data_IF_713647561358
#
_entry.id   IF_713647561358
#
_cell.length_a   1.000
_cell.length_b   1.000
_cell.length_c   1.000
_cell.angle_alpha   90.00
_cell.angle_beta   90.00
_cell.angle_gamma   90.00
#
_symmetry.space_group_name_H-M   'P 1'
#
loop_
_entity.id
_entity.type
_entity.pdbx_description
1 polymer ?
#
# COMPACT_ATOMS: atom_id res chain seq x y z
N UNK A 1 -8.87 11.72 -11.97
CA UNK A 1 -8.22 10.02 -11.84
C UNK A 1 -7.47 10.11 -10.46
N UNK A 2 -7.07 9.38 -10.21
CA UNK A 2 -6.47 8.97 -8.51
C UNK A 2 -5.64 7.72 -8.80
N UNK A 3 -4.29 8.37 -8.48
CA UNK A 3 -3.24 7.05 -7.95
C UNK A 3 -3.28 6.61 -7.01
N UNK A 4 -3.21 5.14 -7.11
CA UNK A 4 -3.14 4.30 -5.94
C UNK A 4 -2.14 3.76 -5.19
N UNK A 5 -1.31 3.91 -4.43
CA UNK A 5 -0.34 3.08 -4.29
C UNK A 5 -0.26 2.19 -3.10
N UNK A 6 0.59 1.35 -3.30
CA UNK A 6 1.37 0.36 -2.07
C UNK A 6 2.07 -0.10 -1.88
N UNK A 7 2.77 0.07 -0.37
CA UNK A 7 4.52 0.23 -0.29
C UNK A 7 4.90 -1.05 -0.52
N UNK A 8 4.49 -2.07 -0.55
CA UNK A 8 4.55 -3.52 -1.11
C UNK A 8 3.90 -4.39 -1.30
N UNK A 9 3.19 -5.31 -2.30
CA UNK A 9 2.80 -6.53 -2.74
C UNK A 9 2.23 -6.17 -4.37
N UNK A 10 1.31 -6.85 -4.37
CA UNK A 10 0.55 -6.90 -5.90
C UNK A 10 -0.45 -6.59 -5.79
N UNK A 11 -0.73 -5.36 -7.31
CA UNK A 11 -1.45 -4.24 -6.98
C UNK A 11 -2.29 -4.97 -7.85
N UNK A 12 -2.23 -6.37 -8.70
CA UNK A 12 -3.44 -6.90 -9.42
C UNK A 12 -4.74 -6.94 -8.81
N UNK A 13 -5.19 -6.77 -7.55
CA UNK A 13 -6.40 -7.14 -6.94
C UNK A 13 -7.13 -5.57 -6.56
N UNK A 14 -5.95 -4.24 -6.91
CA UNK A 14 -6.62 -2.86 -6.84
C UNK A 14 -7.92 -3.04 -8.10
N UNK A 15 -7.66 -3.78 -9.01
CA UNK A 15 -9.70 -3.89 -9.77
C UNK A 15 -10.82 -3.81 -9.23
N UNK A 16 -10.08 -4.91 -7.73
CA UNK A 16 -11.69 -5.35 -6.67
C UNK A 16 -11.70 -4.26 -5.96
N UNK A 17 -10.43 -4.37 -4.60
CA UNK A 17 -11.13 -3.42 -3.83
C UNK A 17 -11.39 -1.66 -3.94
N UNK A 18 -11.43 -0.96 -5.28
CA UNK A 18 -12.18 0.59 -4.95
C UNK A 18 -12.89 0.61 -5.88
N UNK A 19 -13.73 -0.39 -6.29
CA UNK A 19 -14.80 -0.79 -6.75
C UNK A 19 -16.20 -0.66 -5.46
N UNK A 20 -16.35 -0.69 -4.44
CA UNK A 20 -16.71 -1.04 -3.12
C UNK A 20 -17.26 0.40 -3.08
N UNK A 21 -16.72 1.18 -3.49
CA UNK A 21 -17.05 2.97 -3.07
C UNK A 21 -17.20 3.40 -3.96
N UNK A 22 -17.37 3.06 -5.51
CA UNK A 22 -18.43 3.63 -6.60
C UNK A 22 -18.34 2.95 -7.61
N UNK A 23 -19.28 2.81 -8.24
CA UNK A 23 -20.17 1.75 -9.21
C UNK A 23 -19.27 2.06 -10.44
N UNK A 24 -18.47 3.54 -10.68
CA UNK A 24 -17.67 4.32 -11.50
C UNK A 24 -16.32 4.05 -12.02
N UNK A 25 -16.10 3.28 -12.12
CA UNK A 25 -15.03 2.87 -12.81
C UNK A 25 -14.34 2.46 -13.96
N UNK A 26 -13.95 3.47 -14.76
CA UNK A 26 -13.79 3.61 -16.45
C UNK A 26 -12.45 2.80 -16.67
N UNK A 27 -11.70 2.87 -16.15
CA UNK A 27 -10.08 2.34 -16.40
C UNK A 27 -9.20 1.71 -15.28
N UNK A 28 -8.65 1.08 -14.93
CA UNK A 28 -7.44 0.97 -14.08
C UNK A 28 -6.20 1.13 -14.75
N UNK A 29 -5.40 1.22 -14.60
CA UNK A 29 -3.52 1.45 -15.50
C UNK A 29 -2.40 1.27 -14.60
N UNK A 30 -1.73 0.38 -14.15
CA UNK A 30 -0.45 -0.06 -13.61
C UNK A 30 0.62 0.81 -14.03
N UNK A 31 1.35 1.41 -13.42
CA UNK A 31 2.15 2.18 -12.94
C UNK A 31 3.43 1.05 -12.97
N UNK A 32 4.17 0.91 -14.44
CA UNK A 32 5.13 0.17 -14.17
C UNK A 32 6.55 0.83 -14.12
N UNK A 33 7.26 0.06 -13.55
CA UNK A 33 8.69 0.23 -12.10
C UNK A 33 9.92 0.13 -13.56
N UNK A 34 10.35 0.42 -14.41
CA UNK A 34 11.28 0.64 -15.44
C UNK A 34 12.63 -0.10 -15.11
N UNK A 35 12.65 0.66 -13.64
CA UNK A 35 13.98 0.58 -13.15
C UNK A 35 14.56 -0.69 -12.26
N UNK A 36 13.05 -1.37 -11.92
CA UNK A 36 13.62 -2.55 -11.10
C UNK A 36 13.22 -4.00 -11.72
N UNK A 37 14.00 -4.79 -11.41
CA UNK A 37 14.17 -6.18 -11.87
C UNK A 37 12.42 -7.05 -11.78
N UNK A 38 11.99 -6.60 -10.92
CA UNK A 38 10.53 -7.37 -10.94
C UNK A 38 9.66 -6.57 -11.19
N UNK A 39 9.00 -6.27 -12.52
CA UNK A 39 8.24 -5.39 -13.11
C UNK A 39 6.42 -5.42 -12.59
N UNK A 40 6.77 -5.41 -11.06
CA UNK A 40 5.42 -5.63 -10.54
C UNK A 40 5.05 -3.84 -9.90
N UNK A 41 4.01 -3.06 -10.48
CA UNK A 41 3.60 -1.87 -10.73
C UNK A 41 3.57 -1.69 -8.73
N UNK A 42 3.94 -0.75 -8.31
CA UNK A 42 3.89 -0.06 -6.35
C UNK A 42 3.16 0.72 -6.71
N UNK A 43 2.12 1.14 -8.00
CA UNK A 43 1.34 2.42 -8.17
C UNK A 43 0.32 1.89 -9.20
N UNK A 44 -1.01 2.49 -8.83
CA UNK A 44 -2.15 2.37 -10.06
C UNK A 44 -2.65 3.80 -10.37
N UNK A 45 -2.96 3.72 -11.94
CA UNK A 45 -3.93 4.75 -11.77
C UNK A 45 -5.46 4.56 -11.94
N UNK A 46 -6.16 5.15 -11.49
CA UNK A 46 -7.64 4.89 -11.21
C UNK A 46 -8.58 5.76 -12.38
N UNK A 47 -8.95 5.39 -13.38
CA UNK A 47 -10.16 6.91 -13.90
C UNK A 47 -11.29 6.38 -13.46
N UNK A 48 -11.63 7.58 -12.53
CA UNK A 48 -12.97 7.60 -11.95
C UNK A 48 -13.89 8.70 -13.17
N UNK A 49 -15.29 8.42 -13.23
CA UNK A 49 -16.32 9.08 -13.67
C UNK A 49 -16.75 10.68 -13.89
N UNK A 50 -16.38 10.70 -11.98
CA UNK A 50 -16.71 12.36 -11.81
C UNK A 50 -15.22 12.71 -11.26
N UNK A 51 -15.04 13.92 -11.05
CA UNK A 51 -13.99 14.40 -10.14
C UNK A 51 -14.60 14.93 -8.99
N UNK A 52 -15.34 14.25 -8.40
CA UNK A 52 -16.15 14.79 -6.77
C UNK A 52 -15.87 13.57 -6.20
N UNK A 53 -16.47 12.63 -6.84
CA UNK A 53 -15.59 11.07 -6.51
C UNK A 53 -14.41 10.85 -6.41
N UNK A 54 -13.55 11.15 -7.06
CA UNK A 54 -12.12 11.01 -7.05
C UNK A 54 -11.83 11.95 -5.61
N UNK A 55 -11.97 13.19 -5.42
CA UNK A 55 -11.48 14.19 -4.53
C UNK A 55 -12.34 13.09 -2.88
N UNK A 56 -13.20 12.50 -3.24
CA UNK A 56 -14.39 11.94 -2.05
C UNK A 56 -13.33 10.45 -1.82
N UNK A 57 -12.59 9.65 -2.55
CA UNK A 57 -12.10 8.87 -2.87
C UNK A 57 -10.50 8.91 -1.94
N UNK A 58 -9.89 10.13 -2.41
CA UNK A 58 -8.47 10.58 -1.57
C UNK A 58 -8.68 10.61 -0.33
N UNK A 59 -10.10 11.68 0.41
CA UNK A 59 -9.81 12.18 1.39
C UNK A 59 -10.55 10.87 2.10
N UNK A 60 -11.51 9.79 1.58
CA UNK A 60 -11.46 8.56 2.84
C UNK A 60 -10.64 7.30 2.85
N UNK A 61 -9.58 6.94 1.90
CA UNK A 61 -8.53 5.78 1.64
C UNK A 61 -7.60 7.09 2.78
N UNK A 62 -7.55 8.53 3.01
CA UNK A 62 -7.04 9.46 3.53
C UNK A 62 -6.85 9.25 5.41
N UNK A 63 -8.35 9.20 5.71
CA UNK A 63 -8.80 9.04 6.67
C UNK A 63 -9.06 7.85 7.54
N UNK A 64 -9.30 6.63 6.43
CA UNK A 64 -9.75 5.23 6.77
C UNK A 64 -8.70 4.39 6.22
N UNK A 65 -8.21 3.46 6.88
CA UNK A 65 -7.39 2.35 6.54
C UNK A 65 -7.77 1.23 5.28
N UNK A 66 -7.92 1.60 3.97
CA UNK A 66 -8.56 1.05 3.54
C UNK A 66 -7.38 -0.04 3.02
N UNK A 67 -8.01 -1.51 2.91
CA UNK A 67 -7.14 -2.74 3.04
C UNK A 67 -7.20 -3.46 1.78
N UNK A 68 -6.52 -3.80 0.94
CA UNK A 68 -6.99 -4.68 -0.16
C UNK A 68 -5.73 -6.18 -0.10
N UNK A 69 -6.45 -7.01 -0.58
CA UNK A 69 -6.23 -8.44 -0.53
C UNK A 69 -6.48 -9.24 1.25
N UNK A 70 -7.19 -8.61 1.89
CA UNK A 70 -6.95 -9.11 3.43
C UNK A 70 -6.04 -9.14 4.15
N UNK A 71 -4.79 -8.47 3.60
CA UNK A 71 -3.73 -8.37 4.48
C UNK A 71 -3.86 -6.72 4.82
N UNK A 72 -3.66 -6.66 6.42
CA UNK A 72 -3.61 -5.31 7.10
C UNK A 72 -2.62 -3.89 6.68
N UNK A 73 -2.45 -4.19 5.23
CA UNK A 73 -1.52 -2.68 4.86
C UNK A 73 -2.28 -1.73 4.02
N UNK A 74 -2.18 -0.85 4.48
CA UNK A 74 -3.39 0.14 4.11
C UNK A 74 -2.96 0.44 2.86
N UNK A 75 -3.81 1.19 2.08
CA UNK A 75 -3.71 1.63 0.58
C UNK A 75 -3.66 2.86 0.13
N UNK A 76 -2.35 3.98 -0.46
CA UNK A 76 -2.93 5.35 -0.34
C UNK A 76 -2.74 5.97 -1.38
N UNK A 77 -3.64 6.61 -1.64
CA UNK A 77 -4.26 7.65 -2.39
C UNK A 77 -4.13 8.82 -2.70
N UNK A 78 -3.61 9.51 -3.67
CA UNK A 78 -3.54 10.35 -3.94
C UNK A 78 -4.14 11.05 -5.44
N UNK A 79 -3.76 12.37 -6.02
CA UNK A 79 -4.49 12.95 -7.38
C UNK A 79 -3.58 12.56 -8.32
N UNK A 80 -4.28 12.03 -9.63
CA UNK A 80 -3.02 12.06 -10.88
C UNK A 80 -2.53 13.13 -11.14
N UNK A 81 -1.21 13.28 -11.59
CA UNK A 81 -0.08 14.33 -12.04
C UNK A 81 -0.11 13.80 -13.46
N UNK A 82 -0.35 14.98 -14.14
CA UNK A 82 0.44 15.03 -16.07
C UNK A 82 1.60 14.14 -16.13
N UNK A 83 2.34 14.09 -15.24
CA UNK A 83 3.37 13.55 -15.13
C UNK A 83 3.70 11.92 -14.93
N UNK A 84 2.76 11.33 -14.68
CA UNK A 84 2.32 9.99 -14.22
C UNK A 84 1.91 8.93 -15.32
N UNK A 85 1.31 10.15 -16.64
CA UNK A 85 0.71 9.58 -18.01
C UNK A 85 1.97 8.91 -18.90
N UNK A 86 1.96 7.98 -19.56
CA UNK A 86 2.55 7.41 -20.83
C UNK A 86 2.72 8.54 -22.04
N UNK A 87 1.24 9.30 -22.17
CA UNK A 87 1.41 10.37 -23.24
C UNK A 87 1.84 11.43 -23.08
N UNK A 88 2.84 11.74 -21.99
CA UNK A 88 3.22 13.24 -21.15
C UNK A 88 4.11 14.11 -22.75
N UNK A 89 3.38 15.05 -22.78
CA UNK A 89 3.92 15.86 -23.76
C UNK A 89 5.30 16.51 -23.38
N UNK A 90 6.42 16.28 -24.25
CA UNK A 90 7.93 16.99 -23.56
C UNK A 90 7.51 18.25 -23.03
N UNK A 91 8.23 18.57 -22.08
CA UNK A 91 7.59 20.12 -21.48
C UNK A 91 8.35 21.09 -22.02
N UNK A 92 7.35 21.94 -22.65
CA UNK A 92 7.91 23.03 -23.88
C UNK A 92 8.76 24.03 -23.40
N UNK A 93 9.64 23.80 -24.24
CA UNK A 93 11.09 24.51 -23.73
C UNK A 93 12.30 23.93 -22.93
N UNK A 94 12.14 22.94 -22.35
CA UNK A 94 13.01 22.27 -22.29
C UNK A 94 13.78 21.15 -23.24
N UNK A 95 14.78 21.71 -23.72
CA UNK A 95 16.39 20.90 -24.02
C UNK A 95 17.24 20.60 -23.10
N UNK A 96 16.79 19.30 -23.79
CA UNK A 96 18.18 18.42 -22.65
C UNK A 96 19.10 18.08 -23.99
N UNK A 97 20.61 18.45 -23.11
CA UNK A 97 21.94 18.31 -23.49
C UNK A 97 22.83 17.84 -23.04
N UNK A 98 23.01 16.73 -23.41
CA UNK A 98 23.99 15.89 -22.68
C UNK A 98 25.51 16.56 -23.70
N UNK A 99 26.38 16.74 -22.58
CA UNK A 99 28.17 16.83 -22.87
C UNK A 99 28.85 16.05 -22.01
N UNK A 100 29.70 15.17 -22.46
CA UNK A 100 30.92 14.91 -21.99
C UNK A 100 31.82 15.77 -21.38
N UNK A 101 32.20 15.66 -20.08
CA UNK A 101 32.71 16.96 -19.75
C UNK A 101 34.76 16.09 -18.96
N UNK A 102 35.63 16.85 -19.64
CA UNK A 102 36.88 17.26 -19.89
C UNK A 102 37.28 17.34 -18.49
N UNK A 103 38.73 16.80 -18.16
CA UNK A 103 39.23 17.26 -16.55
C UNK A 103 39.30 18.53 -16.58
N UNK A 104 39.38 19.27 -17.98
CA UNK A 104 40.34 20.35 -17.78
C UNK A 104 38.64 21.77 -18.37
N UNK A 105 37.69 21.09 -17.96
CA UNK A 105 36.34 21.84 -18.49
C UNK A 105 35.93 22.55 -16.80
N UNK A 106 35.71 23.92 -16.73
CA UNK A 106 35.56 24.48 -15.18
C UNK A 106 34.60 24.13 -14.43
N UNK A 107 33.78 23.08 -15.38
CA UNK A 107 32.34 22.58 -14.24
C UNK A 107 32.70 21.15 -14.14
N UNK A 108 33.47 20.01 -14.54
CA UNK A 108 34.09 19.43 -14.37
C UNK A 108 33.97 18.73 -12.62
N UNK A 109 34.64 19.80 -11.50
CA UNK A 109 34.99 19.82 -10.40
C UNK A 109 33.14 19.75 -10.14
N UNK A 110 32.66 20.66 -10.15
CA UNK A 110 31.35 20.82 -9.73
C UNK A 110 30.34 19.06 -10.38
N UNK A 111 30.53 18.48 -11.54
CA UNK A 111 29.99 17.46 -11.68
C UNK A 111 30.21 16.55 -10.96
N UNK A 112 31.88 16.53 -10.62
CA UNK A 112 32.38 15.62 -9.68
C UNK A 112 31.59 15.07 -8.26
N UNK A 113 31.62 16.28 -7.67
CA UNK A 113 30.72 16.76 -6.58
C UNK A 113 29.57 16.11 -6.61
N UNK A 114 28.53 16.66 -7.93
CA UNK A 114 27.46 16.29 -7.47
C UNK A 114 27.17 14.84 -7.77
N UNK A 115 28.18 14.17 -8.63
CA UNK A 115 27.73 12.45 -9.02
C UNK A 115 28.29 11.40 -7.46
N UNK A 116 29.34 12.34 -6.83
CA UNK A 116 29.48 11.84 -5.30
C UNK A 116 28.57 11.72 -4.80
N UNK A 117 27.55 13.24 -4.43
CA UNK A 117 26.70 12.99 -3.87
C UNK A 117 25.17 12.35 -4.10
N UNK A 118 24.92 12.36 -5.12
CA UNK A 118 24.24 11.12 -5.83
C UNK A 118 23.85 10.01 -5.46
N UNK A 119 25.37 9.65 -5.78
CA UNK A 119 25.73 8.28 -5.00
C UNK A 119 25.53 7.92 -3.72
N UNK A 120 26.14 9.05 -3.09
CA UNK A 120 26.23 8.62 -0.85
C UNK A 120 24.60 8.81 -1.15
N UNK A 121 23.81 9.56 -1.97
CA UNK A 121 22.30 9.64 -1.28
C UNK A 121 21.44 8.18 -1.83
N UNK A 122 21.82 7.54 -3.60
CA UNK A 122 21.64 6.14 -3.61
C UNK A 122 21.82 5.04 -2.45
N UNK A 123 22.94 5.52 -1.90
CA UNK A 123 23.39 4.16 -0.80
C UNK A 123 22.31 4.37 0.55
N UNK A 124 22.49 5.67 0.82
CA UNK A 124 21.34 6.00 2.07
C UNK A 124 19.96 5.62 1.95
N UNK A 125 19.71 5.80 0.59
CA UNK A 125 18.26 5.53 0.31
C UNK A 125 18.05 3.83 0.18
N UNK A 126 19.00 2.86 -0.70
CA UNK A 126 19.10 1.85 -0.81
C UNK A 126 19.22 1.15 0.72
N UNK A 127 20.18 1.54 2.16
CA UNK A 127 19.74 1.38 3.09
C UNK A 127 18.33 1.68 4.42
N UNK A 128 18.29 2.67 3.73
CA UNK A 128 16.79 3.07 4.80
C UNK A 128 15.72 2.11 4.13
N UNK A 129 15.42 1.72 2.68
CA UNK A 129 14.66 0.99 2.04
C UNK A 129 14.80 -0.52 2.68
N UNK A 130 16.00 -0.78 2.88
CA UNK A 130 16.22 -2.43 3.27
C UNK A 130 16.05 -2.12 4.87
N UNK A 131 15.84 -1.10 5.87
CA UNK A 131 15.38 -1.63 7.13
C UNK A 131 14.27 -1.43 6.70
N UNK A 132 13.41 -0.25 5.98
CA UNK A 132 11.82 -1.00 6.26
C UNK A 132 11.13 -2.04 5.35
N UNK A 133 12.03 -2.58 4.56
CA UNK A 133 11.40 -4.07 4.44
C UNK A 133 11.38 -4.59 5.38
N UNK A 134 12.67 -4.76 6.57
CA UNK A 134 12.80 -5.68 7.64
C UNK A 134 11.88 -5.45 8.52
N UNK A 135 11.64 -4.23 8.76
CA UNK A 135 10.46 -3.33 9.79
C UNK A 135 9.24 -4.44 9.21
N UNK A 136 9.16 -4.13 7.77
CA UNK A 136 7.30 -4.64 7.66
C UNK A 136 7.25 -6.02 7.71
N UNK A 137 8.46 -7.09 7.63
CA UNK A 137 8.78 -8.13 7.35
C UNK A 137 8.03 -8.71 9.11
N UNK A 138 8.82 -8.04 9.94
CA UNK A 138 8.96 -7.95 11.51
C UNK A 138 7.35 -7.87 11.87
N UNK A 139 6.86 -6.67 11.35
CA UNK A 139 5.29 -6.12 11.49
C UNK A 139 4.19 -7.62 11.08
N UNK A 140 5.07 -8.14 9.96
CA UNK A 140 3.97 -9.09 9.63
C UNK A 140 3.78 -10.21 10.01
N UNK A 141 5.01 -10.36 10.82
CA UNK A 141 5.09 -11.64 11.19
C UNK A 141 3.95 -11.52 13.00
N UNK A 142 4.37 -10.17 13.37
CA UNK A 142 3.49 -10.06 14.77
C UNK A 142 2.25 -10.19 14.65
N UNK A 143 1.47 -9.51 12.99
CA UNK A 143 0.41 -9.37 13.10
C UNK A 143 -0.03 -10.73 12.93
N UNK A 144 0.25 -11.65 12.25
CA UNK A 144 0.36 -13.27 11.98
C UNK A 144 0.00 -13.78 13.15
N UNK A 145 0.77 -13.48 13.96
CA UNK A 145 0.99 -14.05 15.50
C UNK A 145 -0.29 -13.74 16.49
N UNK A 146 -0.74 -12.08 16.41
CA UNK A 146 -1.93 -12.02 16.96
C UNK A 146 -3.38 -12.48 16.46
N UNK A 147 -3.04 -12.64 15.14
CA UNK A 147 -4.48 -13.25 14.74
C UNK A 147 -4.30 -15.04 14.69
N UNK A 148 -3.76 -15.70 14.85
CA UNK A 148 -3.60 -16.64 15.39
C UNK A 148 -4.19 -17.21 16.74
N UNK A 149 -3.40 -16.10 18.00
CA UNK A 149 -3.71 -16.09 19.29
C UNK A 149 -4.88 -15.92 19.19
N UNK A 150 -5.49 -14.84 18.38
CA UNK A 150 -7.11 -14.17 18.42
C UNK A 150 -7.62 -15.67 17.99
N UNK A 151 -7.42 -16.22 16.77
CA UNK A 151 -7.96 -17.20 16.19
C UNK A 151 -8.35 -18.31 17.26
N UNK A 152 -7.09 -19.15 17.97
CA UNK A 152 -7.41 -20.02 19.46
C UNK A 152 -8.31 -19.51 20.62
N UNK A 153 -8.42 -18.20 20.68
CA UNK A 153 -9.22 -18.07 21.87
C UNK A 153 -11.00 -17.98 21.26
N UNK A 154 -11.09 -17.58 19.76
CA UNK A 154 -12.53 -18.05 19.82
C UNK A 154 -12.59 -19.26 19.50
N UNK A 155 -11.68 -19.84 19.08
CA UNK A 155 -12.14 -21.61 18.91
C UNK A 155 -12.38 -22.37 20.47
N UNK A 156 -11.57 -22.09 21.66
CA UNK A 156 -11.97 -22.39 22.78
C UNK A 156 -13.12 -21.68 23.48
N UNK A 157 -13.56 -20.98 22.92
CA UNK A 157 -14.98 -19.88 23.27
C UNK A 157 -16.31 -20.94 22.73
N UNK A 158 -15.77 -21.30 21.58
CA UNK A 158 -16.86 -21.81 20.70
C UNK A 158 -16.63 -23.42 21.02
N UNK A 159 -15.62 -24.05 21.24
CA UNK A 159 -15.53 -25.28 21.83
C UNK A 159 -16.53 -25.51 23.16
N UNK A 160 -16.10 -24.13 24.11
CA UNK A 160 -16.86 -24.15 25.60
C UNK A 160 -18.75 -23.77 25.30
N UNK A 161 -18.74 -22.97 24.28
CA UNK A 161 -20.16 -22.79 24.02
C UNK A 161 -20.89 -24.23 23.91
N UNK A 162 -20.52 -24.58 22.66
CA UNK A 162 -20.76 -25.86 21.75
C UNK A 162 -21.11 -27.34 22.71
N UNK A 163 -19.82 -27.41 23.23
CA UNK A 163 -19.97 -28.66 24.52
C UNK A 163 -20.90 -28.25 25.23
N UNK A 164 -21.94 -26.86 25.62
CA UNK A 164 -22.73 -26.88 26.65
C UNK A 164 -21.96 -26.64 27.75
N UNK A 165 -20.89 -26.35 28.36
CA UNK A 165 -20.09 -26.37 29.46
C UNK A 165 -20.22 -25.29 30.20
N UNK A 166 -20.38 -23.71 29.19
CA UNK A 166 -21.04 -22.89 29.77
C UNK A 166 -22.63 -22.61 30.61
N UNK A 167 -23.19 -23.77 30.24
CA UNK A 167 -24.72 -23.91 30.63
C UNK A 167 -24.66 -24.85 31.89
N UNK A 168 -24.01 -25.80 31.82
CA UNK A 168 -23.56 -26.53 32.79
C UNK A 168 -23.15 -26.22 33.98
N UNK A 169 -22.28 -24.97 33.48
CA UNK A 169 -21.54 -24.07 34.66
C UNK A 169 -22.33 -23.07 35.61
N UNK A 170 -23.43 -22.28 34.42
CA UNK A 170 -24.00 -21.48 34.37
C UNK A 170 -25.44 -22.20 35.82
N UNK A 171 -25.78 -23.63 35.66
CA UNK A 171 -26.64 -23.99 36.58
C UNK A 171 -26.03 -24.17 37.73
N UNK A 172 -24.83 -24.64 37.83
CA UNK A 172 -24.48 -24.63 39.11
C UNK A 172 -24.01 -23.53 39.64
N UNK A 173 -23.81 -22.21 39.44
CA UNK A 173 -23.69 -21.53 40.02
C UNK A 173 -24.79 -20.37 40.14
N UNK A 174 -25.73 -20.73 39.40
CA UNK A 174 -27.01 -19.92 39.22
C UNK A 174 -27.13 -18.57 38.44
N UNK A 175 -26.08 -19.20 37.82
CA UNK A 175 -25.86 -17.62 36.99
C UNK A 175 -26.64 -17.72 35.45
N UNK A 176 -27.37 -16.32 35.42
CA UNK A 176 -27.75 -16.16 33.75
C UNK A 176 -27.36 -16.08 33.12
N UNK A 177 -26.86 -17.15 31.74
CA UNK A 177 -26.31 -16.65 30.55
C UNK A 177 -26.97 -16.40 29.50
N UNK A 178 -26.88 -15.19 28.91
CA UNK A 178 -27.38 -15.27 27.77
C UNK A 178 -27.57 -15.74 26.50
N UNK A 179 -28.40 -16.36 25.66
CA UNK A 179 -28.34 -17.23 24.72
C UNK A 179 -27.58 -16.11 23.34
N UNK A 180 -26.36 -16.88 22.92
CA UNK A 180 -25.90 -16.43 21.63
C UNK A 180 -26.34 -17.27 20.92
N UNK A 181 -27.71 -16.28 20.38
CA UNK A 181 -28.41 -16.65 18.96
C UNK A 181 -27.03 -16.71 17.99
N UNK A 182 -26.57 -17.98 17.13
CA UNK A 182 -25.85 -18.03 16.21
C UNK A 182 -26.73 -17.65 15.12
N UNK A 183 -26.82 -16.76 14.76
CA UNK A 183 -27.62 -16.10 13.56
C UNK A 183 -26.81 -16.50 12.43
#
# INVERSE_FOLDING_TARGET
MVKVARESGDLSKVKFGVAHHGNSKRRVKFIPNYLEAKNIGQAALVELENPDQAKLIVSEISNSSFMICGMPRPVRACAAEAEMFDDRPRKPGRKIVCRWLNSSDPDFEVAKKIKHTVRKQAEEAKFLLKHQLEEEENLAKKQMEILNASYKKFELIDSVVGNRVADRLAERYRVRVADAECQ
#
